data_IF_596927792119
#
_entry.id   IF_596927792119
#
_cell.length_a   1.000
_cell.length_b   1.000
_cell.length_c   1.000
_cell.angle_alpha   90.00
_cell.angle_beta   90.00
_cell.angle_gamma   90.00
#
_symmetry.space_group_name_H-M   'P 1'
#
loop_
_entity.id
_entity.type
_entity.pdbx_description
1 polymer ?
#
# COMPACT_ATOMS: atom_id res chain seq x y z
N UNK A 1 -7.29 32.80 6.43
CA UNK A 1 -6.47 34.42 6.16
C UNK A 1 -5.04 33.38 6.00
N UNK A 2 -4.87 34.04 4.55
CA UNK A 2 -3.93 32.66 4.04
C UNK A 2 -2.45 33.00 4.99
N UNK A 3 -2.04 31.85 5.15
CA UNK A 3 -0.48 32.09 6.12
C UNK A 3 0.52 32.44 5.21
N UNK A 4 0.60 33.55 4.97
CA UNK A 4 1.79 34.06 4.49
C UNK A 4 3.28 34.13 4.55
N UNK A 5 3.46 33.69 5.74
CA UNK A 5 4.79 33.67 6.36
C UNK A 5 5.50 32.68 5.95
N UNK A 6 4.81 31.44 6.43
CA UNK A 6 4.97 30.01 5.93
C UNK A 6 5.17 29.99 4.16
N UNK A 7 4.46 30.37 3.40
CA UNK A 7 4.06 30.68 2.19
C UNK A 7 5.74 31.11 1.77
N UNK A 8 6.00 31.83 2.11
CA UNK A 8 7.10 32.66 1.32
C UNK A 8 8.60 32.06 2.12
N UNK A 9 8.61 31.48 2.86
CA UNK A 9 10.00 30.50 3.41
C UNK A 9 9.70 29.49 2.43
N UNK A 10 8.64 28.88 2.15
CA UNK A 10 8.35 27.80 1.23
C UNK A 10 9.17 27.96 -0.27
N UNK A 11 8.10 29.65 -0.66
CA UNK A 11 8.78 29.98 -2.37
C UNK A 11 10.29 30.15 -2.10
N UNK A 12 10.55 30.73 -0.98
CA UNK A 12 12.09 31.19 -1.01
C UNK A 12 12.90 29.63 -1.01
N UNK A 13 12.55 29.06 -0.44
CA UNK A 13 13.61 27.69 -0.51
C UNK A 13 13.38 27.07 -1.76
N UNK A 14 11.97 26.92 -2.04
CA UNK A 14 12.35 26.26 -3.76
C UNK A 14 12.93 26.90 -5.16
N UNK A 15 13.43 28.03 -4.72
CA UNK A 15 14.33 28.78 -5.26
C UNK A 15 16.04 28.88 -4.83
N UNK A 16 16.04 28.16 -3.95
CA UNK A 16 16.93 28.36 -3.63
C UNK A 16 17.91 29.46 -3.02
N UNK A 17 17.00 30.18 -2.47
CA UNK A 17 17.01 31.96 -1.42
C UNK A 17 17.71 31.87 -0.53
N UNK A 18 18.43 32.26 0.06
CA UNK A 18 18.57 32.68 1.71
C UNK A 18 18.10 33.81 2.32
N UNK A 19 17.44 33.38 3.05
CA UNK A 19 17.20 34.58 4.09
C UNK A 19 17.27 36.00 3.58
N UNK A 20 19.11 36.16 3.12
CA UNK A 20 19.52 37.30 3.22
C UNK A 20 19.26 38.36 2.18
N UNK A 21 19.27 37.31 0.94
CA UNK A 21 19.28 37.70 -0.33
C UNK A 21 17.35 38.09 -0.33
N UNK A 22 16.82 37.50 0.45
CA UNK A 22 15.14 37.69 0.59
C UNK A 22 15.00 38.98 1.33
N UNK A 23 15.48 39.44 2.16
CA UNK A 23 15.70 40.45 3.30
C UNK A 23 16.49 41.65 2.60
N UNK A 24 17.01 41.80 1.89
CA UNK A 24 17.97 42.45 1.24
C UNK A 24 17.37 44.02 1.01
N UNK A 25 17.65 45.13 1.77
CA UNK A 25 16.62 46.15 1.47
C UNK A 25 15.04 45.97 1.98
N UNK A 26 14.41 45.37 2.18
CA UNK A 26 12.95 45.24 2.83
C UNK A 26 13.12 45.03 4.19
N UNK A 27 13.45 44.18 4.40
CA UNK A 27 13.62 43.89 6.11
C UNK A 27 15.04 43.03 7.14
N UNK A 28 14.85 43.49 8.29
CA UNK A 28 16.09 42.78 8.53
C UNK A 28 15.87 41.36 8.72
N UNK A 29 17.14 40.33 8.82
CA UNK A 29 17.08 38.90 8.64
C UNK A 29 16.14 38.37 10.14
N UNK A 30 16.55 39.01 10.95
CA UNK A 30 15.37 38.53 12.36
C UNK A 30 14.16 38.70 11.91
N UNK A 31 14.22 39.81 11.03
CA UNK A 31 12.35 40.04 11.45
C UNK A 31 11.83 38.88 10.15
N UNK A 32 12.30 38.88 8.74
CA UNK A 32 12.05 37.83 7.97
C UNK A 32 11.80 36.38 8.93
N UNK A 33 13.00 36.08 9.55
CA UNK A 33 12.66 34.40 10.04
C UNK A 33 11.72 35.09 10.97
N UNK A 34 11.40 35.86 11.61
CA UNK A 34 10.01 35.72 12.36
C UNK A 34 8.94 35.68 11.87
N UNK A 35 8.66 36.32 10.84
CA UNK A 35 7.22 36.03 9.84
C UNK A 35 7.61 34.91 9.11
N UNK A 36 8.41 34.47 8.91
CA UNK A 36 8.70 32.85 8.25
C UNK A 36 7.79 31.52 8.97
N UNK A 37 8.10 31.88 10.32
CA UNK A 37 8.00 31.61 11.54
C UNK A 37 6.57 32.14 12.23
N UNK A 38 5.39 32.59 11.64
CA UNK A 38 4.42 32.85 12.40
C UNK A 38 4.67 33.76 13.94
N UNK A 39 5.91 34.26 14.10
CA UNK A 39 6.62 34.97 15.10
C UNK A 39 5.95 36.14 15.33
N UNK A 40 5.69 36.81 13.91
CA UNK A 40 5.22 38.02 14.13
C UNK A 40 4.67 38.55 12.92
N UNK A 41 3.22 39.44 12.59
CA UNK A 41 3.05 39.87 11.61
C UNK A 41 3.78 41.30 10.69
N UNK A 42 3.53 40.58 8.92
CA UNK A 42 4.20 41.94 8.29
C UNK A 42 3.16 42.92 8.16
N UNK A 43 3.39 43.71 8.18
CA UNK A 43 2.62 44.74 7.29
C UNK A 43 2.32 44.26 5.56
N UNK A 44 1.52 45.01 4.88
CA UNK A 44 0.82 44.71 3.52
C UNK A 44 1.99 44.70 2.42
N UNK A 45 2.58 46.03 2.83
CA UNK A 45 3.65 46.73 2.06
C UNK A 45 5.12 45.37 2.01
N UNK A 46 5.33 45.11 3.72
CA UNK A 46 6.59 44.50 3.53
C UNK A 46 6.01 43.01 2.61
N UNK A 47 5.12 42.49 3.00
CA UNK A 47 4.27 41.40 2.48
C UNK A 47 4.66 40.90 0.38
N UNK A 48 4.16 42.38 -0.29
CA UNK A 48 4.22 42.36 -1.23
C UNK A 48 5.44 42.88 -1.68
N UNK A 49 6.38 43.66 -1.28
CA UNK A 49 7.91 43.72 -1.20
C UNK A 49 8.52 42.04 -1.66
N UNK A 50 8.05 41.25 -0.64
CA UNK A 50 8.95 40.28 -0.52
C UNK A 50 8.06 39.12 -1.84
N UNK A 51 6.88 38.88 -2.06
CA UNK A 51 6.19 38.44 -2.50
C UNK A 51 6.84 39.12 -4.51
N UNK A 52 6.85 39.99 -4.30
CA UNK A 52 7.41 40.36 -5.71
C UNK A 52 9.00 40.20 -5.79
N UNK A 53 9.39 40.15 -4.53
CA UNK A 53 11.07 39.52 -5.28
C UNK A 53 11.46 38.19 -5.57
N UNK A 54 9.84 37.69 -4.90
CA UNK A 54 10.21 35.76 -5.19
C UNK A 54 9.58 36.15 -6.32
N UNK A 55 9.04 36.77 -7.27
CA UNK A 55 8.59 37.07 -8.33
C UNK A 55 6.70 36.19 -8.30
N UNK A 56 5.71 36.28 -7.14
CA UNK A 56 4.62 36.17 -6.89
C UNK A 56 3.69 36.98 -6.94
N UNK A 57 2.24 36.81 -7.45
CA UNK A 57 1.29 37.00 -7.57
C UNK A 57 0.59 37.47 -5.70
N UNK A 58 0.25 38.25 -5.06
CA UNK A 58 -0.65 38.41 -4.39
C UNK A 58 -2.53 38.13 -4.74
N UNK A 59 -2.93 37.03 -5.24
CA UNK A 59 -4.49 37.48 -5.88
C UNK A 59 -5.58 37.65 -4.55
N UNK A 60 -5.85 38.96 -4.34
CA UNK A 60 -6.96 39.37 -3.18
C UNK A 60 -8.15 38.74 -3.87
N UNK A 61 -8.35 37.57 -3.18
CA UNK A 61 -9.67 36.57 -3.48
C UNK A 61 -9.76 35.35 -3.36
N UNK A 62 -10.85 34.45 -2.86
CA UNK A 62 -11.02 33.44 -3.08
C UNK A 62 -11.47 33.10 -4.33
N UNK A 63 -10.37 32.68 -5.51
CA UNK A 63 -10.09 31.76 -6.99
C UNK A 63 -11.14 30.76 -6.66
N UNK A 64 -12.43 31.13 -7.07
CA UNK A 64 -13.05 29.77 -6.65
C UNK A 64 -13.08 28.76 -7.81
N UNK A 65 -12.92 28.76 -9.08
CA UNK A 65 -12.42 27.92 -9.93
C UNK A 65 -10.85 27.34 -9.50
N UNK A 66 -10.04 27.71 -9.41
CA UNK A 66 -8.88 27.50 -8.59
C UNK A 66 -9.14 26.06 -7.62
N UNK A 67 -9.69 26.66 -6.98
CA UNK A 67 -10.27 25.65 -5.33
C UNK A 67 -11.06 24.12 -6.04
N UNK A 68 -12.00 24.48 -7.13
CA UNK A 68 -13.16 23.80 -7.79
C UNK A 68 -11.88 22.58 -8.19
N UNK A 69 -10.77 23.42 -9.40
CA UNK A 69 -10.17 22.45 -10.03
C UNK A 69 -9.27 21.66 -9.08
N UNK A 70 -8.56 22.47 -7.69
CA UNK A 70 -7.77 21.47 -7.04
C UNK A 70 -8.75 20.49 -6.24
N UNK A 71 -10.10 20.40 -6.14
CA UNK A 71 -10.83 19.19 -5.55
C UNK A 71 -11.16 18.40 -6.27
N UNK A 72 -11.12 18.86 -8.09
CA UNK A 72 -11.35 17.48 -8.49
C UNK A 72 -9.89 16.76 -8.70
N UNK A 73 -8.86 17.48 -8.85
CA UNK A 73 -7.27 16.70 -8.86
C UNK A 73 -7.29 15.78 -7.79
N UNK A 74 -7.68 16.57 -6.08
CA UNK A 74 -7.75 15.77 -5.40
C UNK A 74 -8.69 14.55 -5.21
N UNK A 75 -9.72 14.32 -5.76
CA UNK A 75 -10.92 13.43 -5.89
C UNK A 75 -9.86 12.10 -6.59
N UNK A 76 -9.11 13.03 -7.59
CA UNK A 76 -8.57 12.01 -8.38
C UNK A 76 -7.62 11.11 -8.13
N UNK A 77 -7.47 11.53 -7.02
CA UNK A 77 -5.79 10.35 -6.09
C UNK A 77 -6.79 9.61 -5.32
N UNK A 78 -7.68 9.23 -4.98
CA UNK A 78 -8.47 8.32 -4.68
C UNK A 78 -9.07 7.43 -5.17
N UNK A 79 -9.72 7.93 -6.43
CA UNK A 79 -10.35 6.73 -7.46
C UNK A 79 -9.46 6.17 -8.71
N UNK A 80 -9.72 5.00 -9.09
CA UNK A 80 -9.33 4.57 -10.10
C UNK A 80 -9.09 5.83 -11.20
N UNK A 81 -8.32 6.53 -11.03
CA UNK A 81 -8.33 7.36 -12.28
C UNK A 81 -6.90 7.29 -13.35
N UNK A 82 -6.84 7.42 -14.44
CA UNK A 82 -5.84 6.92 -15.43
C UNK A 82 -4.74 8.11 -15.02
N UNK A 83 -3.46 7.28 -15.30
CA UNK A 83 -2.72 8.13 -14.18
C UNK A 83 -1.99 9.28 -15.20
N UNK A 84 -2.26 9.41 -16.67
CA UNK A 84 -2.05 10.51 -17.42
C UNK A 84 -2.90 11.51 -17.02
N UNK A 85 -4.55 11.18 -16.57
CA UNK A 85 -4.99 12.58 -16.88
C UNK A 85 -5.10 13.06 -15.30
N UNK A 86 -4.46 12.11 -14.13
CA UNK A 86 -3.54 12.81 -13.38
C UNK A 86 -2.23 13.79 -13.18
N UNK A 87 -1.49 13.29 -14.02
CA UNK A 87 -0.48 14.05 -14.20
C UNK A 87 -0.40 15.26 -15.14
N UNK A 88 -1.44 15.20 -16.34
CA UNK A 88 -2.12 16.58 -16.90
C UNK A 88 -2.78 17.41 -16.42
N UNK A 89 -3.54 17.08 -15.38
CA UNK A 89 -4.05 17.98 -14.38
C UNK A 89 -3.46 18.39 -13.25
N UNK A 90 -2.58 17.84 -12.28
CA UNK A 90 -1.29 18.03 -12.16
C UNK A 90 -0.49 19.62 -12.31
N UNK A 91 0.14 18.92 -14.29
CA UNK A 91 1.03 19.95 -14.51
C UNK A 91 0.21 21.59 -14.57
N UNK A 92 -0.93 21.58 -15.26
CA UNK A 92 -1.82 22.68 -14.70
C UNK A 92 -2.13 23.17 -13.86
N UNK A 93 -2.11 22.68 -12.86
CA UNK A 93 -2.37 23.55 -11.60
C UNK A 93 -1.39 23.81 -11.22
N UNK A 94 -0.28 22.96 -11.48
CA UNK A 94 1.34 23.31 -10.76
C UNK A 94 1.52 24.73 -11.31
N UNK A 95 1.43 25.11 -12.98
CA UNK A 95 1.65 26.43 -13.36
C UNK A 95 0.94 27.29 -12.80
N UNK A 96 -0.55 26.87 -12.04
CA UNK A 96 -1.00 28.04 -11.67
C UNK A 96 -0.60 28.36 -9.94
N UNK A 97 -0.22 27.33 -9.41
CA UNK A 97 0.03 27.87 -7.91
C UNK A 97 1.28 28.34 -7.90
N UNK A 98 2.34 28.20 -8.99
CA UNK A 98 3.81 28.80 -8.63
C UNK A 98 3.60 30.38 -9.49
N UNK A 99 2.16 30.96 -10.06
CA UNK A 99 1.85 32.19 -9.23
C UNK A 99 1.60 33.02 -8.90
N UNK A 100 0.50 32.10 -8.17
CA UNK A 100 -0.37 32.71 -6.83
C UNK A 100 -0.27 32.51 -5.35
N UNK A 101 -0.17 33.44 -4.32
CA UNK A 101 -0.47 33.12 -3.41
C UNK A 101 -1.75 33.04 -2.97
N UNK A 102 -2.33 31.95 -2.93
CA UNK A 102 -4.29 30.90 -2.79
C UNK A 102 -4.24 30.23 -0.89
N UNK A 103 -5.12 30.62 -0.37
CA UNK A 103 -5.73 29.63 0.50
C UNK A 103 -5.43 27.80 0.26
N UNK A 104 -5.42 27.36 -1.08
CA UNK A 104 -5.48 26.23 -1.60
C UNK A 104 -4.17 25.51 -1.43
N UNK A 105 -3.07 26.24 -1.18
CA UNK A 105 -1.58 25.83 -1.15
C UNK A 105 -1.16 24.82 -0.34
N UNK A 106 -1.35 24.87 0.51
CA UNK A 106 -0.52 24.29 1.71
C UNK A 106 -1.24 22.70 1.58
N UNK A 107 -2.52 22.43 1.47
CA UNK A 107 -3.28 21.69 0.70
C UNK A 107 -2.96 20.88 -0.31
N UNK A 108 -2.57 21.83 -1.82
CA UNK A 108 -2.05 20.91 -2.62
C UNK A 108 -0.58 20.80 -2.54
N UNK A 109 0.28 21.25 -1.84
CA UNK A 109 1.58 20.45 -2.06
C UNK A 109 1.64 19.49 -1.15
N UNK A 110 0.27 19.46 0.50
CA UNK A 110 0.52 17.93 1.39
C UNK A 110 -0.18 16.61 -0.02
N UNK A 111 -1.35 17.42 -0.76
CA UNK A 111 -1.55 16.26 -1.87
C UNK A 111 -0.46 15.54 -2.89
N UNK A 112 0.59 16.39 -3.17
CA UNK A 112 1.30 15.98 -4.09
C UNK A 112 2.26 14.81 -3.07
N UNK A 113 2.33 14.43 -2.07
CA UNK A 113 2.59 13.59 -1.22
C UNK A 113 1.84 12.27 -1.97
N UNK A 114 0.71 12.24 -2.14
CA UNK A 114 -0.46 11.17 -2.35
C UNK A 114 -0.10 10.77 -3.78
N UNK A 115 0.08 11.71 -4.64
CA UNK A 115 0.50 11.58 -5.62
C UNK A 115 1.45 11.26 -6.39
N UNK A 116 2.52 11.45 -5.75
CA UNK A 116 3.90 10.95 -5.81
C UNK A 116 4.42 9.39 -5.27
N UNK A 117 3.18 9.34 -4.54
CA UNK A 117 3.27 7.91 -4.22
C UNK A 117 2.38 6.70 -5.23
N UNK A 118 1.30 7.38 -5.93
CA UNK A 118 0.15 6.82 -7.02
C UNK A 118 1.33 6.77 -8.18
N UNK A 119 2.00 7.60 -8.65
CA UNK A 119 3.46 7.63 -9.76
C UNK A 119 4.54 6.34 -9.16
N UNK A 120 4.33 5.82 -7.82
CA UNK A 120 5.43 4.96 -6.96
C UNK A 120 6.88 6.32 -6.86
N UNK A 121 6.85 7.34 -7.20
CA UNK A 121 8.13 7.93 -7.25
C UNK A 121 8.33 8.26 -5.86
N UNK A 122 8.61 7.49 -4.72
CA UNK A 122 8.73 7.42 -3.52
C UNK A 122 10.16 7.96 -2.97
N UNK A 123 10.67 8.63 -3.57
CA UNK A 123 11.82 9.81 -3.15
C UNK A 123 11.62 10.59 -3.44
N UNK A 124 10.56 11.07 -4.43
CA UNK A 124 9.73 12.53 -4.11
C UNK A 124 8.75 12.90 -3.51
N UNK A 125 7.93 11.81 -3.11
CA UNK A 125 7.40 11.31 -1.96
C UNK A 125 8.18 12.18 -0.52
N UNK A 126 9.22 11.04 -0.57
CA UNK A 126 9.94 11.45 0.73
C UNK A 126 10.26 13.34 0.65
N UNK A 127 11.09 13.55 -0.66
CA UNK A 127 11.45 14.92 -0.13
C UNK A 127 10.60 15.51 -0.34
N UNK A 128 9.45 15.74 -0.96
CA UNK A 128 8.13 16.81 -0.29
C UNK A 128 7.73 16.68 1.12
N UNK A 129 7.79 14.90 2.06
CA UNK A 129 7.60 15.46 3.18
C UNK A 129 8.66 15.87 3.81
N UNK A 130 10.04 16.32 3.77
CA UNK A 130 11.02 16.82 4.11
C UNK A 130 10.86 18.38 4.44
N UNK A 131 10.49 18.71 3.01
CA UNK A 131 9.99 20.19 2.79
C UNK A 131 9.20 20.72 3.47
N UNK A 132 7.91 19.84 3.73
CA UNK A 132 6.98 20.41 4.66
C UNK A 132 6.44 20.22 5.99
N UNK A 133 7.85 19.36 6.90
CA UNK A 133 8.10 18.72 8.20
C UNK A 133 8.75 20.39 8.58
N UNK A 134 8.86 21.10 7.89
CA UNK A 134 9.34 22.35 8.70
C UNK A 134 8.47 23.41 8.90
N UNK A 135 7.57 23.00 8.08
CA UNK A 135 5.93 23.87 8.30
C UNK A 135 4.92 23.47 9.08
N UNK A 136 4.73 22.40 9.87
CA UNK A 136 3.78 21.44 10.29
C UNK A 136 3.43 22.41 11.26
N UNK A 137 4.20 23.23 12.12
CA UNK A 137 3.44 24.24 13.16
C UNK A 137 3.01 25.09 12.78
N UNK A 138 2.68 24.85 11.05
CA UNK A 138 1.81 26.24 10.07
C UNK A 138 0.40 25.53 9.99
N UNK A 139 0.20 23.98 10.10
CA UNK A 139 -0.99 23.56 9.41
C UNK A 139 -1.82 23.79 10.52
N UNK A 140 -3.32 24.08 9.55
CA UNK A 140 -4.66 23.59 10.70
C UNK A 140 -5.15 22.30 10.67
N UNK A 141 -6.40 22.59 11.42
CA UNK A 141 -6.70 21.07 11.38
C UNK A 141 -6.88 20.03 9.92
N UNK A 142 -7.20 20.94 8.90
CA UNK A 142 -7.58 20.22 7.53
C UNK A 142 -6.00 20.12 7.37
N UNK A 143 -5.22 20.83 7.42
CA UNK A 143 -3.86 20.18 6.91
C UNK A 143 -3.10 19.68 7.71
N UNK A 144 -3.42 19.21 8.89
CA UNK A 144 -2.98 18.19 9.60
C UNK A 144 -3.61 16.87 9.31
N UNK A 145 -4.82 16.55 9.27
CA UNK A 145 -5.24 15.63 8.46
C UNK A 145 -5.17 14.68 7.78
N UNK A 146 -4.85 15.50 6.12
CA UNK A 146 -4.46 15.09 5.16
C UNK A 146 -2.57 15.20 4.75
N UNK A 147 -1.73 16.19 5.96
CA UNK A 147 -0.35 15.57 6.25
C UNK A 147 -0.73 14.04 7.02
N UNK A 148 -0.78 13.95 8.27
CA UNK A 148 -1.04 12.59 9.00
C UNK A 148 -1.69 11.45 7.53
N UNK A 149 -2.72 11.66 7.22
CA UNK A 149 -3.36 10.31 6.54
C UNK A 149 -2.47 9.78 5.25
N UNK A 150 -1.70 11.02 4.45
CA UNK A 150 -0.43 10.95 2.85
C UNK A 150 0.49 9.99 4.06
N UNK A 151 1.04 11.30 5.02
CA UNK A 151 2.51 10.61 5.75
C UNK A 151 2.24 8.92 6.28
N UNK A 152 0.85 8.65 6.71
CA UNK A 152 0.94 7.35 6.59
C UNK A 152 0.68 6.47 5.98
N UNK A 153 0.13 7.14 4.59
CA UNK A 153 0.01 6.16 2.80
C UNK A 153 1.74 5.29 2.63
N UNK A 154 2.76 6.74 2.74
CA UNK A 154 3.71 6.89 2.54
C UNK A 154 4.80 5.72 3.44
N UNK A 155 4.74 5.52 5.02
CA UNK A 155 4.84 4.88 5.34
C UNK A 155 4.27 3.12 5.17
N UNK A 156 2.79 3.23 4.96
CA UNK A 156 1.70 2.20 4.34
C UNK A 156 2.68 1.36 2.97
N UNK A 157 3.24 2.09 2.48
CA UNK A 157 3.67 1.68 1.04
C UNK A 157 5.42 1.27 1.01
N UNK A 158 5.87 1.84 2.04
CA UNK A 158 7.23 1.29 2.08
C UNK A 158 7.62 0.06 3.60
N UNK A 159 6.51 -0.48 3.89
CA UNK A 159 6.16 -1.16 4.45
C UNK A 159 6.39 -1.08 6.10
N UNK A 160 6.56 -0.23 6.36
CA UNK A 160 6.10 0.39 8.02
C UNK A 160 4.96 0.54 8.63
N UNK A 161 4.55 -0.66 8.78
CA UNK A 161 2.90 -0.48 8.90
C UNK A 161 2.73 -0.05 10.69
N UNK A 162 2.96 -0.47 11.49
CA UNK A 162 3.18 0.10 12.17
C UNK A 162 3.19 1.68 12.99
N UNK A 163 4.31 2.21 11.90
CA UNK A 163 3.82 3.70 11.73
C UNK A 163 3.41 4.30 11.13
N UNK A 164 2.83 3.93 10.15
CA UNK A 164 1.66 3.93 9.11
C UNK A 164 -0.04 4.07 10.03
N UNK A 165 0.17 3.39 10.84
CA UNK A 165 -1.30 3.04 11.70
C UNK A 165 -1.12 4.18 12.60
N UNK A 166 -0.16 4.56 13.17
CA UNK A 166 0.10 5.62 14.48
C UNK A 166 -0.11 7.07 13.48
N UNK A 167 -0.26 7.34 12.55
CA UNK A 167 -0.10 8.35 11.74
C UNK A 167 -1.67 8.19 11.30
N UNK A 168 -2.22 7.04 11.04
CA UNK A 168 -3.52 7.03 10.52
C UNK A 168 -4.57 7.28 12.02
N UNK A 169 -4.06 7.17 13.04
CA UNK A 169 -5.03 7.26 14.02
C UNK A 169 -4.54 8.69 14.32
N UNK A 170 -3.83 9.50 14.46
CA UNK A 170 -3.35 10.88 14.20
C UNK A 170 -4.29 11.68 13.40
N UNK A 171 -4.35 10.70 12.33
CA UNK A 171 -6.07 11.46 10.90
C UNK A 171 -6.96 11.59 11.68
N UNK A 172 -7.59 10.35 11.98
CA UNK A 172 -8.71 9.98 12.33
C UNK A 172 -9.05 11.06 13.73
N UNK A 173 -8.33 11.31 14.72
CA UNK A 173 -8.64 11.93 15.90
C UNK A 173 -8.85 13.57 15.06
N UNK A 174 -8.42 14.12 14.28
CA UNK A 174 -9.02 15.13 13.44
C UNK A 174 -10.07 15.24 12.57
N UNK A 175 -10.68 14.36 12.89
CA UNK A 175 -12.08 13.99 11.93
C UNK A 175 -13.32 14.85 12.76
N UNK A 176 -13.72 15.14 13.62
CA UNK A 176 -14.26 15.97 14.01
C UNK A 176 -13.76 17.46 14.44
N UNK A 177 -13.02 17.55 13.93
CA UNK A 177 -12.19 19.43 13.66
C UNK A 177 -12.40 19.60 12.71
N UNK A 178 -12.33 19.12 11.56
CA UNK A 178 -12.47 19.31 10.12
C UNK A 178 -13.83 19.07 9.33
N UNK A 179 -14.40 19.50 8.04
CA UNK A 179 -15.20 19.44 7.84
C UNK A 179 -15.18 18.37 6.03
N UNK A 180 -14.82 17.29 6.45
CA UNK A 180 -14.63 16.47 5.45
C UNK A 180 -15.85 15.57 5.21
N UNK A 181 -16.01 15.28 3.47
CA UNK A 181 -16.86 14.36 3.18
C UNK A 181 -16.87 13.03 3.53
N UNK A 182 -17.96 12.38 4.00
CA UNK A 182 -17.99 11.12 4.44
C UNK A 182 -17.22 10.34 3.45
N UNK A 183 -17.47 10.31 2.24
CA UNK A 183 -16.46 9.55 1.44
C UNK A 183 -14.76 9.45 1.97
N UNK A 184 -14.20 10.41 1.83
CA UNK A 184 -12.73 10.77 2.63
C UNK A 184 -12.58 10.23 3.35
N UNK A 185 -13.50 10.47 4.65
CA UNK A 185 -13.42 9.41 5.93
C UNK A 185 -13.76 7.95 5.66
N UNK A 186 -14.77 7.87 4.62
CA UNK A 186 -14.32 6.08 4.84
C UNK A 186 -13.69 5.27 3.81
N UNK A 187 -12.32 6.25 3.25
CA UNK A 187 -11.36 6.17 2.07
C UNK A 187 -10.10 6.22 3.66
N UNK A 188 -10.43 6.59 5.29
CA UNK A 188 -9.66 6.65 5.92
C UNK A 188 -9.69 5.31 6.87
N UNK A 189 -10.68 5.05 6.99
CA UNK A 189 -10.68 3.87 7.56
C UNK A 189 -10.78 2.21 7.01
N UNK A 190 -11.20 2.78 5.49
CA UNK A 190 -10.81 1.41 4.55
C UNK A 190 -9.07 1.49 4.26
N UNK A 191 -8.22 2.53 4.50
CA UNK A 191 -7.00 2.11 4.21
C UNK A 191 -6.76 1.38 6.40
N UNK A 192 -7.00 2.22 7.14
CA UNK A 192 -6.81 1.68 8.45
C UNK A 192 -6.96 0.19 7.85
N UNK A 193 -8.12 -0.28 7.75
CA UNK A 193 -8.51 -1.62 7.74
C UNK A 193 -7.15 -2.31 6.80
N UNK A 194 -6.67 -2.33 6.11
CA UNK A 194 -5.57 -2.50 5.13
C UNK A 194 -4.41 -2.20 5.65
N UNK A 195 -4.14 -1.66 6.62
CA UNK A 195 -3.18 -1.26 7.69
C UNK A 195 -3.64 -2.52 8.66
N UNK A 196 -4.10 -2.88 9.36
CA UNK A 196 -4.83 -3.50 10.28
C UNK A 196 -4.57 -4.91 9.67
N UNK A 197 -4.75 -5.40 8.15
CA UNK A 197 -4.53 -6.31 7.39
C UNK A 197 -3.68 -7.05 7.37
N UNK A 198 -2.39 -6.14 7.08
CA UNK A 198 -1.11 -6.40 7.17
C UNK A 198 -0.15 -6.19 8.77
N UNK A 199 -1.20 -5.73 10.08
CA UNK A 199 -0.70 -6.30 11.65
C UNK A 199 -1.28 -7.48 11.54
N UNK A 200 -1.95 -8.38 10.70
CA UNK A 200 -2.90 -9.15 11.73
C UNK A 200 -3.98 -9.01 12.46
N UNK A 201 -4.29 -7.48 12.67
CA UNK A 201 -5.31 -7.13 13.62
C UNK A 201 -7.01 -7.64 12.76
N UNK A 202 -7.21 -8.88 13.13
CA UNK A 202 -8.31 -9.15 12.30
C UNK A 202 -9.92 -8.90 13.10
N UNK A 203 -9.57 -8.06 13.96
CA UNK A 203 -10.98 -7.81 14.29
C UNK A 203 -10.85 -6.27 13.67
N UNK A 204 -10.59 -5.25 13.97
CA UNK A 204 -10.12 -4.14 13.66
C UNK A 204 -10.32 -4.45 11.88
N UNK A 205 -9.69 -5.21 11.14
CA UNK A 205 -9.80 -5.44 9.63
C UNK A 205 -11.82 -4.98 9.62
N UNK A 206 -12.24 -5.70 10.19
CA UNK A 206 -13.61 -6.18 10.23
C UNK A 206 -15.00 -4.94 10.30
N UNK A 207 -14.04 -4.41 11.66
CA UNK A 207 -14.38 -3.46 12.08
C UNK A 207 -14.67 -1.51 11.13
N UNK A 208 -13.25 -1.66 10.52
CA UNK A 208 -13.22 -0.56 9.59
C UNK A 208 -13.52 -1.15 8.67
N UNK A 209 -13.74 -2.02 7.90
CA UNK A 209 -13.77 -2.71 6.76
C UNK A 209 -15.16 -2.23 6.49
N UNK A 210 -15.98 -2.78 7.78
CA UNK A 210 -17.19 -2.53 7.28
C UNK A 210 -18.28 -0.96 7.76
N UNK A 211 -17.42 0.02 8.41
CA UNK A 211 -17.55 1.27 8.61
C UNK A 211 -17.59 2.19 6.97
N UNK A 212 -16.17 1.55 6.49
CA UNK A 212 -15.91 2.40 5.09
C UNK A 212 -16.90 1.60 4.20
N UNK A 213 -17.58 0.23 4.00
CA UNK A 213 -18.79 -0.15 3.23
C UNK A 213 -19.68 0.17 3.15
N UNK A 214 -20.27 0.92 4.74
CA UNK A 214 -21.13 1.61 4.38
C UNK A 214 -21.78 2.59 3.92
N UNK A 215 -20.76 3.37 3.82
CA UNK A 215 -20.29 4.58 3.10
C UNK A 215 -20.34 4.47 1.95
N UNK A 216 -19.56 3.80 1.22
CA UNK A 216 -19.23 3.28 -0.19
C UNK A 216 -20.30 2.89 -0.73
N UNK A 217 -20.82 1.97 -0.03
CA UNK A 217 -22.28 1.29 -0.53
C UNK A 217 -23.90 2.05 -0.99
N UNK A 218 -23.86 3.29 -0.03
CA UNK A 218 -25.00 4.67 0.34
C UNK A 218 -24.01 5.36 -1.11
N UNK A 219 -23.14 5.27 -1.77
CA UNK A 219 -22.66 5.86 -2.45
C UNK A 219 -22.12 5.46 -3.97
N UNK A 220 -22.50 4.51 -4.12
CA UNK A 220 -22.57 3.21 -5.23
C UNK A 220 -21.29 3.19 -5.52
N UNK A 221 -20.07 3.45 -4.70
CA UNK A 221 -18.73 3.34 -5.38
C UNK A 221 -18.52 1.98 -4.62
N UNK A 222 -18.40 1.00 -6.07
CA UNK A 222 -18.94 -0.58 -6.23
C UNK A 222 -17.42 -1.04 -5.93
N UNK A 223 -16.51 -0.43 -6.39
CA UNK A 223 -14.95 -1.06 -6.36
C UNK A 223 -14.50 -1.15 -5.28
N UNK A 224 -14.72 0.14 -4.28
CA UNK A 224 -14.37 0.15 -3.22
C UNK A 224 -15.43 -0.86 -1.91
N UNK A 225 -16.23 -0.89 -1.94
CA UNK A 225 -17.57 -2.29 -1.89
C UNK A 225 -16.38 -3.41 -2.08
N UNK A 226 -15.87 -3.87 -3.36
CA UNK A 226 -15.39 -5.06 -3.18
C UNK A 226 -13.84 -5.51 -2.59
N UNK A 227 -13.32 -4.35 -2.78
CA UNK A 227 -11.96 -4.58 -2.16
C UNK A 227 -12.69 -4.38 -0.44
N UNK A 228 -13.20 -3.76 0.13
CA UNK A 228 -13.73 -4.14 1.77
C UNK A 228 -14.53 -5.49 1.39
N UNK A 229 -15.25 -6.37 0.86
CA UNK A 229 -15.44 -7.84 0.75
C UNK A 229 -13.81 -8.37 0.56
N UNK A 230 -12.70 -8.29 0.02
CA UNK A 230 -11.66 -8.87 -0.08
C UNK A 230 -10.86 -8.76 1.10
N UNK A 231 -11.32 -7.94 1.51
CA UNK A 231 -10.27 -7.25 3.42
C UNK A 231 -11.58 -8.22 4.21
N UNK A 232 -12.56 -8.21 4.42
CA UNK A 232 -13.45 -9.14 5.28
C UNK A 232 -13.60 -10.80 4.48
N UNK A 233 -13.23 -11.09 3.53
CA UNK A 233 -13.00 -12.31 3.12
C UNK A 233 -11.69 -12.41 4.08
N UNK A 234 -10.91 -11.91 3.56
CA UNK A 234 -9.41 -12.35 4.38
C UNK A 234 -9.37 -12.63 5.33
N UNK A 235 -9.87 -11.70 6.00
CA UNK A 235 -10.33 -11.55 7.61
C UNK A 235 -10.80 -12.89 8.44
N UNK A 236 -11.92 -13.13 7.86
CA UNK A 236 -12.88 -14.43 7.79
C UNK A 236 -12.08 -15.77 7.86
N UNK A 237 -11.16 -15.67 6.68
CA UNK A 237 -10.52 -16.67 6.53
C UNK A 237 -9.15 -17.26 7.31
N UNK A 238 -8.58 -15.94 8.11
CA UNK A 238 -7.90 -16.37 9.10
C UNK A 238 -8.41 -16.91 10.49
N UNK A 239 -9.31 -16.07 10.72
CA UNK A 239 -9.99 -16.87 11.99
C UNK A 239 -11.19 -18.42 11.80
N UNK A 240 -10.88 -18.99 10.59
CA UNK A 240 -11.35 -20.29 9.92
C UNK A 240 -12.76 -20.17 9.78
N UNK A 241 -13.44 -19.01 9.51
CA UNK A 241 -14.51 -18.82 8.77
C UNK A 241 -14.86 -18.98 7.38
N UNK A 242 -14.39 -20.24 6.79
CA UNK A 242 -14.45 -19.97 5.41
C UNK A 242 -15.31 -19.87 4.66
N UNK A 243 -16.70 -20.55 5.37
CA UNK A 243 -18.01 -19.93 4.48
C UNK A 243 -17.96 -18.61 4.05
N UNK A 244 -17.92 -17.49 5.30
CA UNK A 244 -18.25 -16.22 4.90
C UNK A 244 -16.88 -15.35 4.54
N UNK A 245 -15.51 -16.09 4.49
CA UNK A 245 -14.55 -15.85 3.24
C UNK A 245 -15.28 -15.94 2.38
N UNK A 246 -15.45 -17.36 1.60
CA UNK A 246 -16.01 -17.79 0.49
C UNK A 246 -16.90 -16.92 -0.04
N UNK A 247 -17.89 -16.10 0.25
CA UNK A 247 -19.24 -15.59 0.15
C UNK A 247 -18.63 -13.78 -0.02
N UNK A 248 -17.59 -13.28 0.83
CA UNK A 248 -16.77 -12.10 0.76
C UNK A 248 -16.70 -11.70 -0.80
N UNK A 249 -15.81 -13.50 -0.82
CA UNK A 249 -14.85 -13.12 -2.25
C UNK A 249 -15.83 -13.14 -3.76
N UNK A 250 -16.54 -13.93 -3.22
CA UNK A 250 -17.90 -14.13 -4.21
C UNK A 250 -18.47 -12.96 -4.42
N UNK A 251 -18.97 -12.25 -3.54
CA UNK A 251 -19.23 -10.85 -3.58
C UNK A 251 -18.74 -9.54 -4.37
N UNK A 252 -17.14 -9.62 -3.94
CA UNK A 252 -16.21 -9.45 -4.77
C UNK A 252 -16.09 -9.39 -6.18
N UNK A 253 -15.66 -10.40 -7.00
CA UNK A 253 -15.73 -10.90 -7.80
C UNK A 253 -16.88 -10.37 -8.26
N UNK A 254 -18.08 -10.61 -8.01
CA UNK A 254 -19.77 -10.06 -9.25
C UNK A 254 -19.30 -8.55 -9.02
N UNK A 255 -19.27 -7.64 -7.80
CA UNK A 255 -18.73 -6.45 -8.17
C UNK A 255 -17.77 -6.02 -9.01
N UNK A 256 -16.34 -6.80 -8.85
CA UNK A 256 -15.61 -6.95 -10.09
C UNK A 256 -15.89 -6.77 -11.72
N UNK A 257 -16.65 -7.93 -11.74
CA UNK A 257 -17.53 -8.13 -13.43
C UNK A 257 -18.14 -6.93 -13.53
N UNK A 258 -19.00 -6.67 -12.24
CA UNK A 258 -20.12 -5.47 -13.03
C UNK A 258 -19.50 -4.46 -13.19
N UNK A 259 -18.27 -3.83 -12.87
CA UNK A 259 -17.61 -2.68 -13.00
C UNK A 259 -16.25 -3.21 -13.52
N UNK A 260 -16.13 -4.54 -14.78
CA UNK A 260 -15.23 -4.57 -15.54
C UNK A 260 -13.68 -4.51 -14.98
N UNK A 261 -13.82 -4.84 -13.30
CA UNK A 261 -12.10 -3.91 -12.95
C UNK A 261 -11.50 -5.28 -12.56
N UNK A 262 -10.85 -5.41 -13.70
CA UNK A 262 -9.79 -6.98 -13.92
C UNK A 262 -8.99 -7.01 -12.58
N UNK A 263 -8.39 -5.98 -11.71
CA UNK A 263 -7.79 -6.09 -10.26
C UNK A 263 -8.42 -6.85 -9.66
N UNK A 264 -9.53 -6.46 -9.24
CA UNK A 264 -10.29 -6.93 -8.03
C UNK A 264 -10.57 -8.31 -8.46
N UNK A 265 -11.31 -8.77 -9.79
CA UNK A 265 -11.59 -10.01 -10.13
C UNK A 265 -9.95 -11.02 -9.96
N UNK A 266 -9.08 -10.86 -10.24
CA UNK A 266 -7.87 -11.45 -9.90
C UNK A 266 -7.41 -11.28 -8.80
N UNK A 267 -7.57 -10.42 -7.67
CA UNK A 267 -7.53 -10.53 -6.47
C UNK A 267 -8.69 -11.17 -5.42
N UNK A 268 -9.98 -11.43 -6.09
CA UNK A 268 -10.90 -12.34 -5.73
C UNK A 268 -10.85 -13.79 -5.67
N UNK A 269 -10.48 -13.88 -7.37
CA UNK A 269 -10.08 -15.60 -7.97
C UNK A 269 -8.91 -15.75 -6.86
N UNK A 270 -7.88 -15.49 -6.57
CA UNK A 270 -7.03 -15.82 -5.97
C UNK A 270 -7.03 -15.71 -4.47
N UNK A 271 -8.19 -15.20 -3.87
CA UNK A 271 -8.23 -15.71 -2.59
C UNK A 271 -9.49 -16.79 -2.61
N UNK A 272 -10.29 -16.99 -3.51
CA UNK A 272 -11.24 -17.74 -3.43
C UNK A 272 -10.39 -19.55 -3.65
N UNK A 273 -9.38 -19.67 -4.59
CA UNK A 273 -7.92 -20.73 -4.49
C UNK A 273 -7.94 -20.90 -3.39
N UNK A 274 -7.30 -19.50 -2.70
CA UNK A 274 -6.73 -20.24 -1.32
C UNK A 274 -8.07 -20.75 0.00
N UNK A 275 -8.93 -19.90 -0.40
CA UNK A 275 -9.86 -20.75 0.41
C UNK A 275 -10.23 -22.25 0.23
N UNK A 276 -10.69 -21.88 -0.90
CA UNK A 276 -10.95 -23.62 -1.50
C UNK A 276 -9.77 -24.64 -1.33
N UNK A 277 -8.25 -24.37 -1.55
CA UNK A 277 -6.74 -25.12 -0.84
C UNK A 277 -7.11 -25.05 0.35
N UNK A 278 -7.47 -24.41 1.19
CA UNK A 278 -7.43 -24.69 3.07
C UNK A 278 -8.91 -25.46 3.24
N UNK A 279 -9.20 -25.74 3.16
CA UNK A 279 -11.00 -26.23 3.32
C UNK A 279 -10.56 -27.83 2.79
N UNK A 280 -9.82 -28.34 1.60
CA UNK A 280 -9.41 -29.43 0.88
C UNK A 280 -10.08 -29.61 -0.39
N UNK A 281 -10.47 -28.49 -1.01
CA UNK A 281 -11.37 -28.66 -2.27
C UNK A 281 -9.86 -28.30 -3.50
N UNK A 282 -9.50 -28.99 -3.64
CA UNK A 282 -8.19 -28.67 -4.72
C UNK A 282 -8.72 -28.81 -5.96
N UNK A 283 -9.79 -29.87 -6.33
CA UNK A 283 -9.62 -28.99 -7.60
C UNK A 283 -10.46 -27.71 -7.75
N UNK A 284 -11.63 -27.50 -7.13
CA UNK A 284 -12.13 -26.12 -7.20
C UNK A 284 -10.41 -24.72 -6.72
N UNK A 285 -9.90 -24.68 -6.39
CA UNK A 285 -8.53 -23.83 -5.67
C UNK A 285 -7.81 -23.91 -7.29
N UNK A 286 -7.52 -24.93 -7.95
CA UNK A 286 -7.00 -25.17 -9.00
C UNK A 286 -7.77 -24.63 -9.93
N UNK A 287 -9.07 -24.63 -9.91
CA UNK A 287 -9.43 -23.81 -11.31
C UNK A 287 -9.43 -21.97 -10.97
N UNK A 288 -9.19 -21.71 -9.60
CA UNK A 288 -9.58 -20.32 -9.45
C UNK A 288 -8.25 -19.75 -9.69
N UNK A 289 -7.09 -20.62 -9.43
CA UNK A 289 -5.12 -20.24 -9.66
C UNK A 289 -5.00 -20.12 -10.99
N UNK A 290 -6.02 -21.24 -11.72
CA UNK A 290 -5.30 -20.97 -12.93
C UNK A 290 -6.20 -19.84 -14.01
N UNK A 291 -7.36 -19.28 -13.41
CA UNK A 291 -7.99 -18.21 -14.13
C UNK A 291 -6.83 -17.20 -13.99
N UNK A 292 -5.71 -17.09 -12.90
CA UNK A 292 -5.58 -15.90 -12.72
C UNK A 292 -4.44 -15.68 -13.52
N UNK A 293 -3.18 -17.33 -13.96
CA UNK A 293 -2.38 -17.00 -14.56
C UNK A 293 -2.58 -17.43 -15.76
N UNK A 294 -3.53 -17.55 -17.06
CA UNK A 294 -4.10 -16.96 -18.00
C UNK A 294 -4.60 -15.49 -18.68
N UNK A 295 -4.50 -14.85 -17.23
CA UNK A 295 -4.64 -13.63 -17.80
C UNK A 295 -3.14 -12.77 -18.20
N UNK A 296 -3.67 -12.73 -19.59
CA UNK A 296 -2.10 -12.07 -19.72
C UNK A 296 -2.64 -10.41 -19.97
N UNK A 297 -1.92 -9.78 -19.01
CA UNK A 297 -1.45 -8.53 -18.91
C UNK A 297 -0.10 -8.51 -18.05
N UNK A 298 0.92 -7.47 -18.49
CA UNK A 298 2.08 -7.46 -17.93
C UNK A 298 1.95 -6.14 -17.30
N UNK A 299 1.60 -5.92 -16.01
CA UNK A 299 1.84 -4.78 -15.19
C UNK A 299 2.60 -5.70 -13.55
N UNK A 300 3.85 -4.85 -13.54
CA UNK A 300 4.39 -5.53 -12.35
C UNK A 300 3.70 -5.94 -11.21
N UNK A 301 2.23 -5.30 -10.03
CA UNK A 301 1.34 -5.67 -9.63
C UNK A 301 1.29 -7.14 -10.02
N UNK A 302 0.78 -7.38 -11.30
CA UNK A 302 0.02 -8.95 -12.15
C UNK A 302 1.19 -9.99 -11.53
N UNK A 303 2.10 -9.43 -11.78
CA UNK A 303 3.39 -10.54 -11.78
C UNK A 303 3.43 -10.97 -10.44
N UNK A 304 3.18 -10.28 -9.42
CA UNK A 304 3.32 -10.91 -7.53
C UNK A 304 2.24 -11.96 -7.19
N UNK A 305 0.50 -11.39 -8.46
CA UNK A 305 -0.56 -12.26 -8.42
C UNK A 305 -0.51 -13.68 -9.09
N UNK A 306 -0.06 -13.37 -9.95
CA UNK A 306 0.59 -14.43 -10.95
C UNK A 306 1.48 -15.60 -10.15
N UNK A 307 2.47 -14.79 -9.51
CA UNK A 307 3.62 -15.66 -8.65
C UNK A 307 3.08 -16.23 -7.69
N UNK A 308 2.25 -16.35 -6.84
CA UNK A 308 1.09 -16.19 -6.11
C UNK A 308 0.04 -17.47 -6.17
N UNK A 309 -0.62 -17.21 -7.12
CA UNK A 309 -1.39 -18.23 -7.80
C UNK A 309 -0.43 -19.57 -8.43
N UNK A 310 0.37 -18.85 -9.43
CA UNK A 310 1.50 -20.45 -9.91
C UNK A 310 1.95 -21.47 -9.04
N UNK A 311 2.76 -20.81 -8.12
CA UNK A 311 3.00 -21.34 -6.74
C UNK A 311 1.98 -22.09 -6.10
N UNK A 312 0.98 -21.35 -6.02
CA UNK A 312 -0.27 -22.10 -5.42
C UNK A 312 -0.67 -23.71 -6.15
N UNK A 313 -0.19 -23.58 -7.33
CA UNK A 313 -0.99 -24.68 -8.80
C UNK A 313 0.25 -25.77 -8.01
N UNK A 314 1.66 -25.10 -8.02
CA UNK A 314 2.72 -26.00 -7.71
C UNK A 314 2.51 -26.88 -6.85
N UNK A 315 1.93 -26.37 -5.30
CA UNK A 315 1.52 -26.95 -4.55
C UNK A 315 0.27 -27.67 -4.55
N UNK A 316 -0.47 -27.39 -5.39
CA UNK A 316 -1.72 -28.23 -5.43
C UNK A 316 -1.63 -29.51 -6.08
N UNK A 317 -0.75 -29.49 -7.18
CA UNK A 317 -0.35 -30.55 -8.55
C UNK A 317 0.47 -31.51 -7.92
N UNK A 318 1.30 -31.36 -7.32
CA UNK A 318 2.75 -31.62 -6.61
C UNK A 318 1.98 -32.91 -5.28
N UNK A 319 0.80 -32.15 -4.40
CA UNK A 319 0.37 -32.87 -3.65
C UNK A 319 -0.87 -34.32 -4.05
N UNK A 320 -1.42 -33.72 -5.12
CA UNK A 320 -2.40 -34.24 -5.84
C UNK A 320 -1.25 -36.04 -6.58
N UNK A 321 -0.12 -35.66 -6.61
CA UNK A 321 0.66 -36.77 -7.65
C UNK A 321 0.74 -36.39 -8.89
N UNK A 322 0.41 -34.84 -9.42
CA UNK A 322 0.22 -34.53 -10.81
C UNK A 322 1.54 -34.00 -11.21
N UNK A 323 2.76 -35.17 -11.44
CA UNK A 323 3.75 -34.23 -11.48
C UNK A 323 3.96 -33.75 -12.73
N UNK A 324 3.42 -34.24 -14.14
CA UNK A 324 3.46 -33.44 -14.89
C UNK A 324 2.90 -32.10 -15.33
N UNK A 325 2.15 -31.61 -14.73
CA UNK A 325 1.09 -30.06 -14.73
C UNK A 325 2.38 -29.42 -13.73
N UNK A 326 2.55 -30.26 -12.59
CA UNK A 326 3.49 -29.49 -11.64
C UNK A 326 4.45 -28.95 -12.21
N UNK A 327 5.59 -29.89 -13.17
CA UNK A 327 6.66 -29.54 -13.98
C UNK A 327 6.32 -28.21 -14.94
N UNK A 328 5.23 -28.18 -15.77
CA UNK A 328 4.68 -27.62 -16.64
C UNK A 328 4.56 -26.25 -15.67
N UNK A 329 3.90 -26.23 -14.37
CA UNK A 329 3.94 -25.02 -13.93
C UNK A 329 5.16 -24.62 -13.13
N UNK A 330 5.97 -25.29 -12.97
CA UNK A 330 7.60 -24.61 -12.71
C UNK A 330 8.09 -23.79 -13.59
N UNK A 331 7.76 -24.41 -14.77
CA UNK A 331 8.34 -24.26 -16.28
C UNK A 331 8.20 -22.20 -16.10
N UNK A 332 6.79 -22.60 -16.06
CA UNK A 332 5.79 -21.44 -16.26
C UNK A 332 6.55 -20.28 -15.19
N UNK A 333 6.62 -20.81 -13.76
CA UNK A 333 6.94 -20.17 -12.95
C UNK A 333 8.37 -19.15 -12.81
N UNK A 334 8.85 -19.97 -13.43
CA UNK A 334 10.36 -19.49 -13.55
C UNK A 334 10.16 -18.37 -14.64
N UNK A 335 9.89 -18.75 -15.70
CA UNK A 335 9.88 -17.63 -16.85
C UNK A 335 9.31 -16.10 -15.76
N UNK A 336 7.88 -16.34 -15.19
CA UNK A 336 7.23 -14.65 -14.74
C UNK A 336 8.19 -14.75 -13.85
N UNK A 337 9.25 -15.50 -12.74
CA UNK A 337 10.13 -14.63 -12.53
C UNK A 337 11.48 -14.25 -12.81
N UNK A 338 11.70 -14.62 -13.48
CA UNK A 338 12.61 -13.99 -15.05
C UNK A 338 12.51 -12.56 -15.52
N UNK A 339 11.48 -12.60 -15.35
CA UNK A 339 10.47 -11.37 -15.98
C UNK A 339 10.44 -9.87 -14.80
N UNK A 340 10.42 -10.79 -13.34
CA UNK A 340 10.21 -10.16 -12.47
C UNK A 340 11.93 -9.55 -11.78
N UNK A 341 12.18 -8.02 -12.17
CA UNK A 341 13.28 -7.92 -11.99
C UNK A 341 14.01 -8.10 -10.63
N UNK A 342 15.30 -8.31 -10.18
CA UNK A 342 15.96 -8.77 -8.91
C UNK A 342 15.50 -7.33 -7.64
N UNK A 343 14.54 -7.97 -7.24
CA UNK A 343 13.53 -7.03 -6.13
C UNK A 343 13.47 -8.48 -5.34
N UNK A 344 13.90 -8.28 -3.96
CA UNK A 344 13.73 -9.11 -2.47
C UNK A 344 12.55 -9.48 -2.40
N UNK A 345 11.72 -8.42 -3.07
CA UNK A 345 9.89 -9.24 -2.78
C UNK A 345 9.35 -10.38 -3.80
N UNK A 346 10.54 -10.84 -4.44
CA UNK A 346 10.40 -12.01 -5.31
C UNK A 346 11.06 -13.46 -4.63
N UNK A 347 11.73 -13.14 -3.28
CA UNK A 347 12.84 -14.20 -2.73
C UNK A 347 11.57 -15.37 -2.28
N UNK A 348 10.57 -15.14 -1.86
CA UNK A 348 10.02 -16.13 -1.34
C UNK A 348 9.15 -16.90 -2.66
N UNK A 349 9.21 -16.68 -3.47
CA UNK A 349 8.84 -17.14 -4.55
C UNK A 349 9.78 -18.03 -5.16
N UNK A 350 11.06 -16.88 -5.89
CA UNK A 350 12.21 -18.20 -6.03
C UNK A 350 12.43 -19.47 -4.80
N UNK A 351 11.99 -19.68 -4.13
CA UNK A 351 12.85 -20.42 -2.38
C UNK A 351 11.44 -21.80 -2.93
N UNK A 352 10.40 -21.08 -3.13
CA UNK A 352 8.99 -21.99 -3.14
C UNK A 352 9.13 -22.95 -4.48
N UNK A 353 9.64 -22.39 -5.93
CA UNK A 353 9.24 -22.81 -7.02
C UNK A 353 10.55 -23.96 -6.84
N UNK A 354 11.80 -23.59 -6.40
CA UNK A 354 13.08 -24.81 -6.40
C UNK A 354 13.18 -25.66 -5.28
N UNK A 355 12.57 -25.13 -4.43
CA UNK A 355 11.62 -26.58 -3.44
C UNK A 355 10.97 -27.39 -4.30
N UNK A 356 10.27 -27.04 -4.62
CA UNK A 356 9.40 -27.80 -5.61
C UNK A 356 10.21 -28.50 -6.61
N UNK A 357 10.89 -27.70 -7.72
CA UNK A 357 11.80 -28.66 -8.49
C UNK A 357 12.88 -29.42 -7.99
N UNK A 358 13.71 -28.99 -6.97
CA UNK A 358 14.43 -30.47 -6.05
C UNK A 358 13.50 -31.29 -5.31
N UNK A 359 12.65 -31.31 -5.16
CA UNK A 359 11.88 -32.34 -5.14
C UNK A 359 11.27 -33.43 -5.77
N UNK A 360 10.77 -32.68 -7.03
CA UNK A 360 10.08 -33.12 -8.44
C UNK A 360 11.25 -34.01 -8.96
N UNK A 361 12.80 -33.33 -8.91
CA UNK A 361 13.77 -34.08 -9.72
C UNK A 361 14.33 -35.33 -8.72
N UNK A 362 13.78 -35.28 -7.49
CA UNK A 362 14.41 -36.30 -6.08
C UNK A 362 16.26 -35.96 -5.72
N UNK A 363 16.49 -34.42 -5.63
CA UNK A 363 18.15 -33.74 -5.92
C UNK A 363 18.34 -33.78 -4.14
N UNK A 364 17.69 -34.66 -3.32
CA UNK A 364 17.93 -34.85 -1.98
C UNK A 364 18.94 -33.57 -1.39
N UNK A 365 19.87 -33.69 -2.00
CA UNK A 365 21.08 -33.00 -0.95
C UNK A 365 20.47 -31.20 -1.17
N UNK A 366 20.31 -30.55 -2.93
CA UNK A 366 19.84 -29.77 -3.21
C UNK A 366 18.57 -29.18 -2.52
N UNK A 367 17.95 -30.09 -2.28
CA UNK A 367 16.02 -29.67 -1.74
C UNK A 367 16.93 -29.14 0.32
N UNK A 368 17.89 -30.46 0.55
CA UNK A 368 17.84 -30.33 1.69
C UNK A 368 18.70 -29.19 2.11
N UNK A 369 19.26 -28.51 1.01
CA UNK A 369 20.30 -27.39 1.43
C UNK A 369 19.73 -26.01 1.43
N UNK A 370 18.77 -26.06 0.30
CA UNK A 370 17.86 -25.15 0.26
C UNK A 370 17.05 -24.68 1.03
N UNK A 371 16.22 -25.72 1.25
CA UNK A 371 15.28 -25.06 2.40
C UNK A 371 15.93 -24.93 3.93
N UNK A 372 16.86 -25.97 4.25
CA UNK A 372 17.33 -25.61 5.81
C UNK A 372 18.61 -24.76 5.97
N UNK A 373 19.04 -24.09 4.54
CA UNK A 373 20.17 -23.17 4.93
C UNK A 373 19.80 -21.71 4.56
N UNK A 374 18.78 -21.77 3.58
CA UNK A 374 18.59 -20.40 2.88
C UNK A 374 17.27 -20.01 3.46
N UNK A 375 16.32 -21.03 2.79
CA UNK A 375 14.78 -20.97 2.90
C UNK A 375 13.86 -20.51 4.33
N UNK A 376 14.20 -21.77 5.47
CA UNK A 376 13.67 -21.84 6.71
C UNK A 376 14.23 -20.46 7.86
N UNK A 377 14.78 -20.26 7.17
CA UNK A 377 16.00 -18.98 7.58
C UNK A 377 15.21 -17.58 7.11
N UNK A 378 15.13 -17.62 5.97
CA UNK A 378 14.03 -16.16 4.93
C UNK A 378 12.88 -16.35 5.87
N UNK A 379 12.38 -17.21 6.38
CA UNK A 379 10.98 -17.26 6.55
C UNK A 379 10.95 -16.95 7.98
N UNK A 380 12.34 -17.33 9.01
CA UNK A 380 12.26 -16.39 10.25
C UNK A 380 12.32 -15.56 10.57
N UNK A 381 12.93 -14.72 9.64
CA UNK A 381 13.46 -13.11 9.36
C UNK A 381 12.08 -12.50 9.23
N UNK A 382 11.65 -13.09 8.31
CA UNK A 382 10.03 -12.14 7.83
C UNK A 382 8.81 -12.67 8.93
N UNK A 383 9.39 -13.61 9.81
CA UNK A 383 7.87 -13.69 10.56
C UNK A 383 6.90 -14.55 9.81
N UNK A 384 6.90 -15.15 9.14
CA UNK A 384 6.35 -16.00 7.98
C UNK A 384 6.18 -17.41 8.61
N UNK A 385 5.34 -17.22 9.52
CA UNK A 385 5.03 -18.63 10.28
C UNK A 385 4.53 -19.55 9.57
N UNK A 386 3.18 -19.03 8.68
CA UNK A 386 2.45 -20.15 7.64
C UNK A 386 3.27 -20.97 6.17
N UNK A 387 4.20 -20.10 6.07
CA UNK A 387 5.19 -21.13 5.29
C UNK A 387 6.29 -21.78 5.71
N UNK A 388 6.25 -21.32 6.91
CA UNK A 388 7.44 -22.20 7.96
C UNK A 388 6.79 -23.58 8.52
N UNK A 389 5.43 -23.15 9.01
CA UNK A 389 5.06 -24.73 9.09
C UNK A 389 4.87 -25.60 7.67
N UNK A 390 4.84 -25.17 6.72
CA UNK A 390 4.66 -25.97 5.51
C UNK A 390 6.02 -26.56 5.64
N UNK A 391 6.56 -25.45 5.20
CA UNK A 391 8.33 -26.32 5.50
C UNK A 391 8.85 -27.11 5.75
N UNK A 392 8.81 -26.90 6.82
CA UNK A 392 9.10 -27.64 8.04
C UNK A 392 8.55 -29.12 8.21
N UNK A 393 6.91 -28.98 7.86
CA UNK A 393 6.60 -30.28 7.85
C UNK A 393 7.41 -31.38 6.22
N UNK A 394 7.03 -30.48 5.12
CA UNK A 394 8.01 -31.14 4.13
C UNK A 394 9.12 -31.83 4.27
N UNK A 395 10.35 -31.06 5.26
CA UNK A 395 11.54 -31.43 5.54
C UNK A 395 11.58 -32.26 6.66
N UNK A 396 10.41 -32.70 7.55
CA UNK A 396 10.55 -33.32 8.76
C UNK A 396 10.04 -34.83 7.89
N UNK A 397 9.15 -35.12 6.85
CA UNK A 397 8.72 -35.73 6.39
C UNK A 397 9.79 -36.17 5.59
N UNK A 398 10.92 -35.70 4.71
CA UNK A 398 12.23 -35.80 4.20
C UNK A 398 12.88 -36.76 4.44
N UNK A 399 13.48 -36.47 5.89
CA UNK A 399 14.23 -36.69 6.98
C UNK A 399 13.71 -38.28 7.51
N UNK A 400 12.06 -38.38 7.85
CA UNK A 400 11.71 -39.69 8.14
C UNK A 400 11.94 -40.58 7.05
N UNK A 401 11.50 -40.40 5.82
CA UNK A 401 11.77 -41.17 4.60
C UNK A 401 13.07 -41.93 4.45
N UNK A 402 14.20 -40.88 5.10
CA UNK A 402 15.28 -41.82 4.89
C UNK A 402 15.76 -42.13 6.15
N UNK A 403 14.60 -42.49 6.94
CA UNK A 403 15.36 -43.29 8.19
C UNK A 403 16.36 -42.34 9.43
N UNK A 404 16.25 -40.92 9.22
CA UNK A 404 16.85 -40.01 9.96
C UNK A 404 15.59 -39.15 11.06
N UNK A 405 15.47 -40.26 11.58
CA UNK A 405 14.32 -39.84 13.09
C UNK A 405 14.59 -38.93 14.05
N UNK A 406 15.76 -38.33 14.18
CA UNK A 406 15.95 -37.19 14.85
C UNK A 406 15.61 -36.00 14.04
N UNK A 407 16.50 -35.62 13.31
CA UNK A 407 16.51 -34.73 12.21
C UNK A 407 15.14 -34.50 11.27
N UNK A 408 14.12 -35.38 11.55
CA UNK A 408 12.62 -35.89 11.66
C UNK A 408 11.84 -34.86 12.46
N UNK A 409 12.24 -35.05 13.61
CA UNK A 409 11.71 -34.57 14.89
C UNK A 409 11.48 -33.52 15.05
N UNK A 410 13.15 -32.94 14.58
CA UNK A 410 13.58 -31.46 14.76
C UNK A 410 12.72 -30.67 14.04
N UNK A 411 12.13 -31.06 12.65
CA UNK A 411 11.49 -30.23 12.16
C UNK A 411 10.20 -29.90 12.12
N UNK A 412 9.78 -31.32 12.74
CA UNK A 412 8.51 -31.31 13.25
C UNK A 412 8.26 -30.15 14.43
N UNK A 413 8.84 -30.46 15.40
CA UNK A 413 8.99 -29.85 16.47
C UNK A 413 8.60 -28.02 15.56
N UNK A 414 9.38 -27.60 15.27
CA UNK A 414 9.78 -26.36 14.28
C UNK A 414 8.52 -26.16 13.46
N UNK A 415 7.69 -26.85 12.99
CA UNK A 415 6.25 -26.66 12.35
C UNK A 415 5.30 -26.53 13.88
N UNK A 416 5.55 -27.38 14.67
CA UNK A 416 4.16 -27.07 15.53
C UNK A 416 4.61 -25.85 17.16
N UNK A 417 6.30 -25.19 16.40
CA UNK A 417 6.33 -24.14 17.58
C UNK A 417 5.51 -22.71 16.39
N UNK A 418 6.24 -22.95 15.52
CA UNK A 418 5.76 -22.13 14.17
C UNK A 418 4.25 -21.90 13.70
N UNK A 419 3.16 -22.67 14.21
CA UNK A 419 1.94 -23.03 14.27
C UNK A 419 1.21 -22.68 15.63
N UNK A 420 1.71 -22.27 16.79
CA UNK A 420 1.64 -21.94 18.45
C UNK A 420 1.57 -20.67 17.95
N UNK A 421 2.68 -19.65 17.37
CA UNK A 421 2.91 -18.04 17.23
C UNK A 421 1.52 -18.15 15.86
N UNK A 422 1.08 -18.97 14.95
CA UNK A 422 0.71 -18.20 14.15
C UNK A 422 -1.19 -18.37 14.69
N UNK A 423 -1.05 -19.02 15.71
CA UNK A 423 -2.84 -18.76 16.23
C UNK A 423 -2.48 -17.58 17.47
N UNK A 424 -1.46 -17.52 18.10
CA UNK A 424 -1.62 -15.96 19.02
C UNK A 424 -1.31 -15.11 18.36
N UNK A 425 -1.05 -15.00 17.12
CA UNK A 425 -1.51 -13.61 16.20
C UNK A 425 -2.54 -13.64 15.63
#
# INVERSE_FOLDING_TARGET
MIEIGPFIKLQRTKQEMTQGELAEGIVSLSYLSKIENKKTDASPEIIQLLCNRLGIELIDGVDTDLQKKCKQWYAMLFDVYDKKEIIDTYKDLQALMDRSINDSFFLFEIHKIRYYIILRQIDKALSKMNELSEMVNSFDNDHLYYWYKFKGNYYSFTGEFNQAMRLYKMAEDKINQVDLDEEEVADLHYTISVTNSKLRNTLEVIDYANKAMDVFQRNYNFIRCAQCHILLGISYRRIDMYDKAIKNYNLAKHLGELNKNKQVIQLANLNLGYAHSKIGNTEEAIKYYVFVIEEEDDEAIKIKERLASITSLIKEYYNIGDYEKTKEMIKKALTILDLASDDHYYQLYYYIIHTYTYALNNEQEKFRALVTDEFIPYLKQHDDHSNLVVYAKMLGSHFEKLGKYKESVKYYKLANSAYNELINL
#
